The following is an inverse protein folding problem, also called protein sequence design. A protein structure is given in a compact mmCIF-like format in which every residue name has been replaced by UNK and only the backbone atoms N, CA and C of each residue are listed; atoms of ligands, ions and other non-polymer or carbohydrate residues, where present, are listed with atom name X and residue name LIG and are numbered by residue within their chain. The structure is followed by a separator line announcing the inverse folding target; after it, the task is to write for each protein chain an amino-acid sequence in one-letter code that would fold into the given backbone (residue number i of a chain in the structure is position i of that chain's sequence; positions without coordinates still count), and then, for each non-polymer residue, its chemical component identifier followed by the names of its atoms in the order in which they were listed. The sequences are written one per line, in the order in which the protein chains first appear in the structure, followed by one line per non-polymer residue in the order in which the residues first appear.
data_IF_210460226588
#
_entry.id   IF_210460226588
#
_cell.length_a   1.000
_cell.length_b   1.000
_cell.length_c   1.000
_cell.angle_alpha   90.00
_cell.angle_beta   90.00
_cell.angle_gamma   90.00
#
_symmetry.space_group_name_H-M   'P 1'
#
loop_
_entity.id
_entity.type
_entity.pdbx_description
1 polymer ?
#
# COMPACT_ATOMS: atom_id res chain seq x y z
N UNK A 1 -3.53 18.48 -5.31
CA UNK A 1 -2.87 17.68 -4.13
C UNK A 1 -3.58 16.37 -2.95
N UNK A 2 -5.07 17.22 -2.59
CA UNK A 2 -5.35 16.45 -1.61
C UNK A 2 -6.39 15.42 -2.97
N UNK A 3 -6.57 15.12 -3.48
CA UNK A 3 -7.22 14.14 -4.42
C UNK A 3 -5.93 12.89 -4.47
N UNK A 4 -4.85 13.63 -5.09
CA UNK A 4 -3.93 12.49 -5.07
C UNK A 4 -3.63 11.73 -3.76
N UNK A 5 -3.52 12.35 -2.94
CA UNK A 5 -3.45 11.65 -1.63
C UNK A 5 -4.37 11.40 -1.19
N UNK A 6 -5.46 11.01 -1.04
CA UNK A 6 -6.58 10.83 -0.57
C UNK A 6 -6.50 8.56 -2.09
N UNK A 7 -6.31 8.97 -3.22
CA UNK A 7 -6.24 7.93 -4.20
C UNK A 7 -4.81 7.01 -3.78
N UNK A 8 -3.55 7.45 -3.07
CA UNK A 8 -2.43 6.81 -2.60
C UNK A 8 -2.88 6.34 -1.36
N UNK A 9 -3.35 6.63 -0.05
CA UNK A 9 -3.54 6.76 0.93
C UNK A 9 -4.81 5.39 0.90
N UNK A 10 -5.70 5.42 -0.25
CA UNK A 10 -6.82 4.08 -0.54
C UNK A 10 -6.19 2.95 -0.74
N UNK A 11 -4.95 3.00 -2.05
CA UNK A 11 -4.26 1.85 -2.23
C UNK A 11 -3.15 1.15 -1.65
N UNK A 12 -2.27 1.91 -0.72
CA UNK A 12 -1.60 1.95 0.43
C UNK A 12 -3.00 1.04 1.79
N UNK A 13 -3.91 1.56 2.18
CA UNK A 13 -5.18 1.04 3.03
C UNK A 13 -5.52 -0.53 2.53
N UNK A 14 -5.66 -0.87 1.58
CA UNK A 14 -6.00 -1.92 1.00
C UNK A 14 -5.04 -2.53 0.94
N UNK A 15 -3.83 -2.31 0.22
CA UNK A 15 -2.64 -2.87 0.08
C UNK A 15 -2.38 -3.83 1.75
N UNK A 16 -2.39 -2.92 2.67
CA UNK A 16 -1.85 -2.90 3.44
C UNK A 16 -3.11 -3.83 5.37
N UNK A 17 -4.05 -3.63 4.10
CA UNK A 17 -5.07 -4.54 5.07
C UNK A 17 -5.30 -6.05 4.63
N UNK A 18 -5.09 -6.13 3.51
CA UNK A 18 -5.00 -7.59 2.89
C UNK A 18 -2.97 -8.30 3.34
N UNK A 19 -2.37 -7.90 3.37
CA UNK A 19 -1.40 -8.22 4.33
C UNK A 19 -1.39 -8.32 5.50
N UNK A 20 -2.40 -7.43 6.36
CA UNK A 20 -2.41 -7.76 7.68
C UNK A 20 -3.53 -9.04 7.94
N UNK A 21 -4.18 -9.33 7.05
CA UNK A 21 -5.35 -10.52 7.10
C UNK A 21 -4.28 -11.83 6.62
N UNK A 22 -3.19 -11.87 5.71
CA UNK A 22 -2.52 -12.87 5.12
C UNK A 22 -2.05 -13.72 6.75
N UNK A 23 -1.24 -12.24 6.99
CA UNK A 23 -0.54 -12.48 8.86
C UNK A 23 -1.52 -13.43 9.37
N UNK A 24 -2.62 -12.81 9.37
CA UNK A 24 -3.37 -13.23 10.95
C UNK A 24 -4.21 -14.64 9.92
N UNK A 25 -4.13 -14.92 8.97
CA UNK A 25 -3.97 -16.43 8.55
C UNK A 25 -3.19 -17.25 8.25
N UNK A 26 -1.72 -16.51 9.10
CA UNK A 26 -0.48 -17.57 9.77
C UNK A 26 0.28 -17.60 8.18
N UNK A 27 0.07 -16.66 7.43
CA UNK A 27 1.25 -16.76 6.28
C UNK A 27 2.73 -16.39 7.35
N UNK A 28 3.48 -16.78 6.65
CA UNK A 28 4.91 -16.08 6.81
C UNK A 28 5.15 -14.39 6.14
N UNK A 29 5.83 -13.54 7.28
CA UNK A 29 5.98 -12.40 6.59
C UNK A 29 6.55 -12.32 4.98
N UNK A 30 7.43 -12.93 4.33
CA UNK A 30 7.68 -12.93 2.72
C UNK A 30 5.96 -13.11 2.14
N UNK A 31 6.23 -14.07 2.86
CA UNK A 31 4.65 -15.08 1.96
C UNK A 31 3.55 -14.16 1.83
N UNK A 32 3.59 -13.78 2.72
CA UNK A 32 2.30 -12.54 3.13
C UNK A 32 2.22 -11.07 2.01
N UNK A 33 3.74 -10.88 2.05
CA UNK A 33 4.44 -9.63 1.23
C UNK A 33 3.76 -10.09 -0.40
N UNK A 34 4.59 -11.27 -0.67
CA UNK A 34 4.39 -11.54 -1.85
C UNK A 34 3.24 -12.21 -2.78
N UNK A 35 2.24 -12.25 -1.44
CA UNK A 35 0.74 -12.97 -2.00
C UNK A 35 0.15 -11.60 -2.01
N UNK A 36 0.27 -10.88 -0.96
CA UNK A 36 -0.87 -9.23 -0.88
C UNK A 36 0.02 -8.57 -2.80
N UNK A 37 1.11 -8.33 -2.64
CA UNK A 37 1.70 -7.94 -4.45
C UNK A 37 0.64 -8.24 -4.98
N UNK A 38 0.86 -9.73 -5.46
CA UNK A 38 0.16 -10.56 -6.62
C UNK A 38 -0.97 -10.21 -6.24
N UNK A 39 -1.95 -10.68 -5.81
CA UNK A 39 -3.76 -10.42 -5.52
C UNK A 39 -3.85 -8.67 -5.70
N UNK A 40 -3.07 -8.09 -5.27
CA UNK A 40 -3.62 -6.34 -5.44
C UNK A 40 -2.64 -5.64 -6.78
N UNK A 41 -1.61 -6.67 -6.95
CA UNK A 41 -0.98 -5.45 -7.98
C UNK A 41 -1.97 -4.92 -9.32
N UNK A 42 -3.04 -6.20 -10.11
CA UNK A 42 -3.79 -5.94 -11.11
C UNK A 42 -4.94 -4.82 -10.67
N UNK A 43 -5.47 -5.07 -9.39
CA UNK A 43 -6.74 -3.92 -9.18
C UNK A 43 -6.28 -2.61 -9.06
N UNK A 44 -4.89 -2.38 -8.21
CA UNK A 44 -4.26 -0.96 -8.03
C UNK A 44 -4.00 -0.16 -9.69
N UNK A 45 -3.28 -1.24 -10.10
CA UNK A 45 -2.99 -0.75 -11.63
C UNK A 45 -4.13 -0.16 -12.29
N UNK A 46 -5.21 -1.37 -12.35
CA UNK A 46 -6.68 -1.05 -13.04
C UNK A 46 -7.39 0.25 -12.28
N UNK A 47 -7.26 0.70 -11.55
CA UNK A 47 -7.77 1.88 -10.83
C UNK A 47 -6.66 2.96 -11.32
N UNK A 48 -5.59 2.78 -11.14
CA UNK A 48 -4.73 3.77 -11.49
C UNK A 48 -4.94 4.57 -13.07
N UNK A 49 -5.20 3.19 -14.14
CA UNK A 49 -5.16 3.48 -15.52
C UNK A 49 -6.57 4.23 -15.68
N UNK A 50 -7.90 3.48 -14.99
CA UNK A 50 -9.15 4.38 -14.70
C UNK A 50 -9.20 5.95 -14.53
N UNK A 51 -8.69 6.24 -13.38
CA UNK A 51 -8.58 7.51 -13.18
C UNK A 51 -7.80 8.30 -14.57
N UNK A 52 -6.53 8.21 -14.73
CA UNK A 52 -6.00 8.79 -15.97
C UNK A 52 -7.02 8.79 -16.98
N UNK A 53 -7.74 7.68 -17.43
CA UNK A 53 -8.34 7.66 -18.69
C UNK A 53 -9.68 8.64 -18.12
N UNK A 54 -10.30 8.65 -17.12
CA UNK A 54 -11.35 10.01 -16.94
C UNK A 54 -10.81 11.12 -16.67
N UNK A 55 -9.35 11.39 -16.40
CA UNK A 55 -9.17 12.51 -16.63
C UNK A 55 -8.57 13.15 -18.07
N UNK A 56 -8.50 12.31 -18.89
CA UNK A 56 -7.98 12.62 -20.56
C UNK A 56 -8.90 13.51 -21.50
N UNK A 57 -10.45 13.40 -21.24
CA UNK A 57 -11.00 14.73 -21.71
C UNK A 57 -11.16 15.39 -21.56
N UNK A 58 -10.58 16.20 -20.39
CA UNK A 58 -10.54 16.88 -19.50
C UNK A 58 -9.06 17.57 -20.07
N UNK A 59 -7.97 16.95 -20.10
CA UNK A 59 -6.50 17.24 -20.76
C UNK A 59 -6.43 17.77 -22.24
N UNK A 60 -7.46 17.49 -23.03
CA UNK A 60 -7.92 17.59 -24.27
C UNK A 60 -8.53 19.00 -24.54
N UNK A 61 -9.35 19.41 -23.14
CA UNK A 61 -10.14 20.61 -23.35
C UNK A 61 -9.56 21.58 -24.47
N UNK A 62 -10.38 22.22 -24.82
CA UNK A 62 -9.80 23.26 -25.77
C UNK A 62 -10.46 24.86 -25.15
N UNK A 63 -11.80 24.58 -23.99
CA UNK A 63 -12.12 26.20 -24.29
C UNK A 63 -11.18 26.60 -22.56
N UNK A 64 -11.04 28.24 -23.76
CA UNK A 64 -10.33 28.77 -22.54
C UNK A 64 -10.69 29.15 -21.39
N UNK A 65 -11.74 29.10 -20.88
CA UNK A 65 -11.99 29.06 -19.20
C UNK A 65 -12.04 27.89 -18.67
N UNK A 66 -11.90 26.69 -19.28
CA UNK A 66 -11.22 25.57 -18.48
C UNK A 66 -9.56 25.00 -18.52
N UNK A 67 -8.95 25.92 -19.28
CA UNK A 67 -7.21 25.84 -19.74
C UNK A 67 -6.64 26.07 -18.05
N UNK A 68 -7.28 26.27 -17.56
CA UNK A 68 -6.57 26.63 -15.94
C UNK A 68 -6.58 25.07 -15.10
N UNK A 69 -7.45 24.21 -15.80
CA UNK A 69 -7.82 22.70 -14.98
C UNK A 69 -6.55 21.80 -16.09
N UNK A 70 -6.71 22.36 -16.97
CA UNK A 70 -5.37 20.67 -17.68
C UNK A 70 -3.93 20.75 -17.09
N UNK A 71 -3.28 21.80 -16.33
CA UNK A 71 -2.03 21.64 -15.45
C UNK A 71 -2.24 20.87 -14.10
N UNK A 72 -3.47 21.24 -13.71
CA UNK A 72 -4.07 20.30 -12.62
C UNK A 72 -4.07 18.83 -13.19
N UNK A 73 -4.80 18.44 -13.93
CA UNK A 73 -4.98 17.17 -14.30
C UNK A 73 -3.74 16.23 -14.86
N UNK A 74 -3.00 17.09 -15.62
CA UNK A 74 -1.18 16.81 -15.68
C UNK A 74 -0.45 16.39 -14.79
N UNK A 75 -1.01 17.24 -13.67
CA UNK A 75 -0.21 17.36 -12.52
C UNK A 75 -0.96 15.77 -11.21
N UNK A 76 -2.10 15.53 -11.52
CA UNK A 76 -3.08 14.66 -11.26
C UNK A 76 -2.43 13.13 -12.08
N UNK A 77 -2.23 13.27 -12.85
CA UNK A 77 -2.09 11.98 -14.14
C UNK A 77 -0.44 11.42 -13.80
N UNK A 78 0.63 12.08 -13.61
CA UNK A 78 1.78 11.78 -13.45
C UNK A 78 2.04 11.87 -12.18
N UNK A 79 1.33 12.29 -10.82
CA UNK A 79 1.36 12.03 -9.52
C UNK A 79 0.81 10.62 -9.34
N UNK A 80 -0.11 10.28 -9.72
CA UNK A 80 -0.64 8.63 -9.45
C UNK A 80 -0.37 7.99 -10.55
N UNK A 81 0.53 8.09 -11.35
CA UNK A 81 1.96 7.16 -12.12
C UNK A 81 2.76 6.80 -10.62
N UNK A 82 3.03 8.22 -10.24
CA UNK A 82 4.56 7.75 -9.19
C UNK A 82 4.02 7.50 -8.29
N UNK A 83 3.00 7.30 -7.92
CA UNK A 83 1.97 7.38 -6.48
C UNK A 83 1.94 5.81 -6.89
N UNK A 84 1.22 5.46 -7.60
CA UNK A 84 1.23 3.63 -7.91
C UNK A 84 2.39 2.79 -8.08
N UNK A 85 3.45 3.31 -8.47
CA UNK A 85 4.68 2.67 -8.50
C UNK A 85 5.43 2.75 -7.26
N UNK A 86 5.77 4.00 -6.17
CA UNK A 86 5.59 3.58 -5.03
C UNK A 86 4.88 2.64 -3.90
N UNK A 87 3.40 2.34 -4.37
CA UNK A 87 2.78 1.86 -3.48
C UNK A 87 3.09 0.11 -4.33
N UNK A 88 3.28 0.44 -5.66
CA UNK A 88 3.85 -1.68 -5.52
C UNK A 88 4.87 -1.84 -5.19
N UNK A 89 6.54 -0.29 -5.23
CA UNK A 89 7.51 -1.04 -4.94
C UNK A 89 8.14 -0.73 -3.99
N UNK A 90 7.83 0.57 -3.54
CA UNK A 90 8.14 0.98 -2.40
C UNK A 90 8.02 0.23 -0.84
N UNK A 91 6.21 0.34 -0.80
CA UNK A 91 5.68 0.00 -0.04
C UNK A 91 5.76 -1.31 0.67
N UNK A 92 5.97 -2.81 -0.22
CA UNK A 92 6.49 -3.51 0.26
C UNK A 92 8.00 -3.67 1.16
N UNK A 93 9.06 -3.27 0.29
CA UNK A 93 9.99 -3.23 1.04
C UNK A 93 10.32 -2.27 2.43
N UNK A 94 9.12 -1.03 2.08
CA UNK A 94 9.31 -0.32 3.67
C UNK A 94 8.64 -1.04 4.61
N UNK A 95 7.73 -1.48 4.09
CA UNK A 95 6.76 -3.19 5.10
C UNK A 95 8.21 -3.65 6.03
N UNK A 96 9.02 -4.54 5.18
CA UNK A 96 10.27 -5.78 5.39
C UNK A 96 10.71 -5.13 6.15
N UNK A 97 11.19 -3.37 6.45
CA UNK A 97 12.09 -2.73 7.47
C UNK A 97 11.41 -2.59 8.37
N UNK A 98 10.60 -1.96 8.17
CA UNK A 98 9.67 -1.74 9.47
C UNK A 98 9.36 -3.05 10.08
N UNK A 99 9.18 -4.36 9.72
CA UNK A 99 9.06 -5.47 10.59
C UNK A 99 10.66 -5.96 10.98
N UNK A 100 11.38 -5.96 9.94
CA UNK A 100 12.94 -5.92 11.04
C UNK A 100 13.16 -5.29 11.56
N UNK A 101 13.17 -3.70 12.00
CA UNK A 101 13.28 -2.80 12.94
C UNK A 101 12.97 -3.12 14.19
N UNK A 102 11.36 -3.51 14.03
CA UNK A 102 10.24 -3.91 15.38
C UNK A 102 11.48 -5.32 15.61
N UNK A 103 11.26 -6.63 15.12
CA UNK A 103 12.23 -7.43 15.38
C UNK A 103 13.38 -7.21 16.47
N UNK A 104 14.09 -6.31 15.95
CA UNK A 104 15.42 -6.10 16.30
C UNK A 104 15.01 -5.01 17.71
N UNK A 105 14.69 -4.31 18.08
CA UNK A 105 14.06 -3.89 18.95
C UNK A 105 13.29 -4.77 20.54
N UNK A 106 12.64 -5.30 20.03
CA UNK A 106 12.23 -6.78 20.79
C UNK A 106 13.06 -7.28 21.35
N UNK A 107 14.28 -8.26 20.57
CA UNK A 107 15.02 -8.81 20.34
C UNK A 107 16.57 -8.27 21.31
N UNK A 108 16.42 -6.60 21.29
CA UNK A 108 17.49 -5.79 22.12
C UNK A 108 16.72 -5.91 23.59
N UNK A 109 15.28 -5.54 23.71
CA UNK A 109 14.80 -5.36 24.99
C UNK A 109 14.45 -6.92 25.66
N UNK A 110 14.45 -7.83 25.25
CA UNK A 110 13.90 -9.46 25.76
C UNK A 110 14.64 -9.90 25.61
N UNK A 111 16.03 -10.04 25.25
CA UNK A 111 17.26 -10.86 25.55
C UNK A 111 17.04 -12.09 24.26
N UNK A 112 15.38 -12.50 24.29
CA UNK A 112 15.18 -14.02 24.08
C UNK A 112 15.07 -14.13 22.20
N UNK A 113 15.91 -15.03 21.68
CA UNK A 113 15.84 -15.23 20.06
C UNK A 113 14.15 -15.94 20.34
N UNK A 114 13.53 -15.08 20.22
CA UNK A 114 12.09 -15.62 19.56
C UNK A 114 11.78 -16.43 18.21
N UNK A 115 10.92 -17.18 18.41
CA UNK A 115 10.98 -17.73 17.15
C UNK A 115 10.39 -17.14 16.23
N UNK A 116 10.25 -17.56 14.58
CA UNK A 116 9.63 -16.76 13.68
C UNK A 116 8.14 -17.02 13.58
N UNK A 117 7.70 -17.79 14.04
CA UNK A 117 6.22 -18.14 13.81
C UNK A 117 5.43 -17.36 15.27
N UNK A 118 5.91 -17.09 16.38
CA UNK A 118 5.33 -16.50 17.66
C UNK A 118 5.01 -15.01 17.90
N UNK A 119 5.45 -14.48 16.36
CA UNK A 119 5.74 -13.06 16.83
C UNK A 119 4.91 -11.97 15.65
N UNK A 120 3.66 -12.15 14.64
CA UNK A 120 2.72 -11.65 14.09
C UNK A 120 1.71 -10.83 15.34
N UNK A 121 1.48 -9.67 15.28
CA UNK A 121 0.74 -8.56 16.12
C UNK A 121 -0.57 -9.84 15.85
N UNK A 122 -1.03 -10.44 14.63
CA UNK A 122 -2.15 -10.82 14.23
C UNK A 122 -2.47 -12.02 15.29
N UNK A 123 -1.63 -12.91 15.61
CA UNK A 123 -1.49 -13.95 16.35
C UNK A 123 -1.79 -13.88 17.53
N UNK A 124 -0.68 -12.38 17.86
CA UNK A 124 -1.24 -12.10 19.82
C UNK A 124 -2.86 -11.34 19.79
N UNK A 125 -3.42 -10.85 18.32
CA UNK A 125 -4.83 -10.54 18.82
C UNK A 125 -6.10 -11.77 18.59
N UNK A 126 -5.36 -12.79 17.79
CA UNK A 126 -6.25 -14.25 17.89
C UNK A 126 -5.84 -15.10 19.41
N UNK A 127 -4.71 -14.25 20.33
CA UNK A 127 -4.65 -14.78 21.33
C UNK A 127 -5.93 -14.07 22.24
N UNK A 128 -5.98 -12.92 22.23
CA UNK A 128 -6.51 -11.87 22.80
C UNK A 128 -8.13 -11.92 22.70
N UNK A 129 -8.42 -12.28 21.22
CA UNK A 129 -9.99 -12.46 21.19
C UNK A 129 -10.01 -14.02 21.55
N UNK A 130 -9.68 -15.05 22.03
CA UNK A 130 -9.98 -16.13 22.78
C UNK A 130 -10.26 -16.39 23.89
N UNK A 131 -9.80 -14.96 24.57
CA UNK A 131 -10.48 -14.78 26.36
C UNK A 131 -11.47 -14.45 26.25
#
# INVERSE_FOLDING_TARGET
MIALIGILVNDSLVFISKFNKNLKEGLKLDDAIQDTGLTRFRPIVLTSITTIAGLAPLIFEKELQAQFLIPMAIAIAYGLILATLLTLVFLPAFLKVVNKIRYIKEWVFTGKKLNNEEREPAIKELEYEKL
#
